data_IF_766709707037
#
_entry.id   IF_766709707037
#
_cell.length_a   1.000
_cell.length_b   1.000
_cell.length_c   1.000
_cell.angle_alpha   90.00
_cell.angle_beta   90.00
_cell.angle_gamma   90.00
#
_symmetry.space_group_name_H-M   'P 1'
#
loop_
_entity.id
_entity.type
_entity.pdbx_description
1 polymer ?
#
# COMPACT_ATOMS: atom_id res chain seq x y z
N UNK A 1 -30.77 16.15 32.69
CA UNK A 1 -30.79 16.19 31.39
C UNK A 1 -28.74 17.01 31.47
N UNK A 2 -28.12 16.53 31.19
CA UNK A 2 -26.87 16.86 31.26
C UNK A 2 -26.34 16.66 30.14
N UNK A 3 -26.25 17.02 29.23
CA UNK A 3 -25.20 17.36 27.86
C UNK A 3 -23.66 16.87 28.27
N UNK A 4 -23.50 15.68 27.62
CA UNK A 4 -21.88 15.58 27.74
C UNK A 4 -21.51 16.06 27.01
N UNK A 5 -20.62 16.69 26.76
CA UNK A 5 -20.11 17.38 25.52
C UNK A 5 -18.69 16.62 25.48
N UNK A 6 -19.04 16.42 23.67
CA UNK A 6 -18.42 15.20 23.46
C UNK A 6 -16.94 15.41 23.04
N UNK A 7 -16.33 15.09 23.78
CA UNK A 7 -15.01 15.30 24.10
C UNK A 7 -14.32 15.06 22.78
N UNK A 8 -13.39 15.74 22.13
CA UNK A 8 -12.89 16.36 20.82
C UNK A 8 -11.49 15.27 21.43
N UNK A 9 -11.50 13.87 20.54
CA UNK A 9 -10.48 13.48 20.30
C UNK A 9 -9.42 14.60 19.04
N UNK A 10 -8.11 14.37 19.91
CA UNK A 10 -7.00 15.22 19.48
C UNK A 10 -6.22 14.61 20.21
N UNK A 11 -4.69 14.11 19.97
CA UNK A 11 -4.35 13.62 18.89
C UNK A 11 -3.72 12.24 18.18
N UNK A 12 -3.38 11.84 17.17
CA UNK A 12 -2.28 11.46 17.29
C UNK A 12 -1.13 12.42 16.14
N UNK A 13 -0.01 12.86 16.30
CA UNK A 13 1.02 12.68 15.78
C UNK A 13 1.76 11.88 15.30
N UNK A 14 1.70 11.83 14.01
CA UNK A 14 2.45 10.90 13.08
C UNK A 14 4.09 11.38 13.43
N UNK A 15 5.01 9.91 13.78
CA UNK A 15 6.11 10.68 13.84
C UNK A 15 6.88 9.09 12.62
N UNK A 16 7.47 10.25 11.82
CA UNK A 16 7.99 9.47 10.96
C UNK A 16 9.14 8.13 11.08
N UNK A 17 8.73 7.35 10.47
CA UNK A 17 9.58 5.66 10.49
C UNK A 17 10.84 6.36 10.07
N UNK A 18 11.88 6.02 11.10
CA UNK A 18 12.95 6.13 10.54
C UNK A 18 13.46 4.65 10.01
N UNK A 19 13.61 4.65 8.64
CA UNK A 19 14.04 3.17 7.98
C UNK A 19 15.74 3.59 7.91
N UNK A 20 15.98 2.43 8.38
CA UNK A 20 17.64 1.57 7.75
C UNK A 20 16.88 0.53 7.07
N UNK A 21 17.92 0.79 6.04
CA UNK A 21 17.81 -0.28 4.83
C UNK A 21 18.35 -1.33 5.71
N UNK A 22 17.85 -2.46 5.94
CA UNK A 22 17.42 -3.57 5.82
C UNK A 22 16.74 -4.83 6.76
N UNK A 23 15.70 -5.13 6.08
CA UNK A 23 14.48 -6.22 6.52
C UNK A 23 13.87 -6.17 8.22
N UNK A 24 13.67 -5.03 8.04
CA UNK A 24 13.17 -4.06 9.45
C UNK A 24 11.43 -4.50 9.83
N UNK A 25 11.07 -4.32 10.62
CA UNK A 25 9.35 -4.54 11.33
C UNK A 25 9.16 -2.89 11.14
N UNK A 26 7.92 -3.04 10.34
CA UNK A 26 6.98 -1.53 11.01
C UNK A 26 6.38 -1.90 12.47
N UNK A 27 6.75 -1.28 13.28
CA UNK A 27 5.25 -1.24 14.63
C UNK A 27 4.35 -0.23 14.47
N UNK A 28 3.35 -0.22 15.17
CA UNK A 28 2.27 0.47 14.70
C UNK A 28 1.33 0.49 16.27
N UNK A 29 0.53 1.18 16.59
CA UNK A 29 0.00 1.23 17.87
C UNK A 29 -1.51 1.29 17.38
N UNK A 30 -2.49 1.04 18.04
CA UNK A 30 -3.85 1.66 17.61
C UNK A 30 -4.47 1.63 19.65
N UNK A 31 -5.20 2.52 19.86
CA UNK A 31 -6.05 2.43 20.62
C UNK A 31 -7.43 2.85 20.55
N UNK A 32 -8.47 1.42 21.65
CA UNK A 32 -9.64 1.56 21.08
C UNK A 32 -10.51 1.74 22.70
N UNK A 33 -10.97 3.10 22.91
CA UNK A 33 -11.68 2.87 24.31
C UNK A 33 -13.51 2.04 23.55
N UNK A 34 -13.31 1.52 24.77
CA UNK A 34 -15.29 0.50 24.47
C UNK A 34 -15.87 0.69 25.73
N UNK A 35 -16.81 1.49 25.77
CA UNK A 35 -17.88 0.44 26.97
C UNK A 35 -18.25 -0.38 26.33
N UNK A 36 -18.39 -2.11 27.08
CA UNK A 36 -18.80 -3.43 26.88
C UNK A 36 -20.07 -3.63 26.84
N UNK A 37 -20.57 -3.49 25.72
CA UNK A 37 -22.19 -3.84 25.64
C UNK A 37 -22.38 -5.54 25.53
N UNK A 38 -23.72 -5.79 25.82
CA UNK A 38 -24.11 -6.98 25.24
C UNK A 38 -25.03 -6.74 24.27
N UNK A 39 -24.90 -7.32 23.42
CA UNK A 39 -26.15 -7.01 22.35
C UNK A 39 -26.80 -7.89 22.33
N UNK A 40 -28.97 -8.21 22.16
CA UNK A 40 -29.39 -9.02 22.20
C UNK A 40 -29.85 -10.02 20.90
N UNK A 41 -30.11 -10.98 20.93
CA UNK A 41 -29.91 -11.95 20.16
C UNK A 41 -31.51 -12.69 19.84
N UNK A 42 -32.30 -13.03 18.74
CA UNK A 42 -33.23 -13.50 18.57
C UNK A 42 -33.52 -14.74 19.38
N UNK A 43 -34.69 -14.88 20.20
CA UNK A 43 -34.86 -16.23 21.53
C UNK A 43 -34.27 -15.30 22.82
N UNK A 44 -34.23 -13.86 22.96
CA UNK A 44 -34.06 -13.71 24.27
C UNK A 44 -32.34 -13.95 25.22
N UNK A 45 -31.57 -14.48 24.24
CA UNK A 45 -30.24 -14.57 24.76
C UNK A 45 -29.44 -13.22 24.25
N UNK A 46 -28.33 -13.07 24.86
CA UNK A 46 -27.51 -11.55 24.90
C UNK A 46 -26.31 -12.62 24.89
N UNK A 47 -25.28 -11.86 23.78
CA UNK A 47 -24.38 -11.90 23.30
C UNK A 47 -23.16 -10.20 23.73
N UNK A 48 -21.69 -11.02 24.42
CA UNK A 48 -20.76 -9.64 23.90
C UNK A 48 -20.38 -9.43 22.26
N UNK A 49 -20.97 -8.27 22.00
CA UNK A 49 -20.38 -7.87 20.20
C UNK A 49 -20.14 -6.90 20.49
N UNK A 50 -18.78 -6.26 20.81
CA UNK A 50 -18.07 -4.98 20.25
C UNK A 50 -17.24 -4.81 19.04
N UNK A 51 -17.85 -3.87 18.39
CA UNK A 51 -16.44 -3.52 17.11
C UNK A 51 -15.82 -1.81 17.18
N UNK A 52 -14.38 -1.78 16.96
CA UNK A 52 -13.84 -1.14 16.68
C UNK A 52 -14.35 0.11 15.40
N UNK A 53 -13.98 1.52 15.48
CA UNK A 53 -13.89 2.13 14.24
C UNK A 53 -12.46 1.44 13.65
N UNK A 54 -13.06 1.65 12.09
CA UNK A 54 -11.90 1.06 11.22
C UNK A 54 -10.27 1.93 11.44
N UNK A 55 -9.33 1.29 11.28
CA UNK A 55 -8.22 2.06 11.54
C UNK A 55 -7.00 1.69 10.54
N UNK A 56 -6.18 2.52 10.42
CA UNK A 56 -5.31 2.49 9.11
C UNK A 56 -4.09 2.22 9.14
N UNK A 57 -2.96 1.33 8.88
CA UNK A 57 -1.68 1.61 8.94
C UNK A 57 -0.94 1.78 7.27
N UNK A 58 -0.42 3.24 7.31
CA UNK A 58 0.40 3.64 6.45
C UNK A 58 1.63 3.88 6.25
N UNK A 59 1.96 3.41 5.13
CA UNK A 59 4.00 3.69 5.09
C UNK A 59 3.89 3.97 3.36
N UNK A 60 4.83 5.04 3.03
CA UNK A 60 5.02 4.85 1.30
C UNK A 60 3.65 4.74 0.75
N UNK A 61 2.95 5.28 0.81
CA UNK A 61 1.21 5.43 -0.01
C UNK A 61 1.08 4.03 0.20
N UNK A 62 1.41 2.60 0.72
CA UNK A 62 0.32 1.61 0.70
C UNK A 62 -0.22 1.45 2.40
N UNK A 63 -1.76 1.28 2.32
CA UNK A 63 -2.19 1.35 3.85
C UNK A 63 -3.04 0.03 3.81
N UNK A 64 -3.02 -0.38 5.01
CA UNK A 64 -3.84 -1.59 5.43
C UNK A 64 -4.93 -0.93 6.48
N UNK A 65 -6.20 -1.68 6.13
CA UNK A 65 -7.43 -0.91 7.40
C UNK A 65 -7.48 -2.37 8.03
N UNK A 66 -7.89 -1.92 8.97
CA UNK A 66 -8.17 -3.02 10.11
C UNK A 66 -9.23 -2.68 10.97
N UNK A 67 -9.87 -3.81 11.77
CA UNK A 67 -10.75 -3.02 12.70
C UNK A 67 -10.40 -4.54 14.35
N UNK A 68 -10.76 -3.55 15.17
CA UNK A 68 -10.74 -5.22 16.58
C UNK A 68 -12.52 -5.12 16.98
N UNK A 69 -12.50 -6.26 17.03
CA UNK A 69 -13.49 -7.14 17.59
C UNK A 69 -13.22 -8.09 18.53
N UNK A 70 -14.50 -7.60 19.96
CA UNK A 70 -14.49 -8.50 21.44
C UNK A 70 -15.53 -8.95 20.63
N UNK A 71 -16.05 -10.58 20.80
CA UNK A 71 -17.33 -11.02 20.97
C UNK A 71 -17.19 -12.65 21.54
N UNK A 72 -18.17 -12.64 22.16
CA UNK A 72 -18.70 -14.19 22.80
C UNK A 72 -19.15 -15.21 21.45
N UNK A 73 -18.20 -16.37 21.14
CA UNK A 73 -18.19 -17.31 20.78
C UNK A 73 -18.70 -18.58 21.48
N UNK A 74 -19.86 -19.59 20.63
CA UNK A 74 -20.06 -20.56 21.56
C UNK A 74 -19.32 -21.84 20.82
N UNK A 75 -17.99 -22.42 21.48
CA UNK A 75 -17.41 -23.41 21.84
C UNK A 75 -17.83 -24.56 21.98
N UNK A 76 -17.91 -25.51 21.20
CA UNK A 76 -17.93 -26.88 22.06
C UNK A 76 -16.93 -27.55 22.22
N UNK A 77 -17.19 -27.99 23.74
CA UNK A 77 -16.28 -28.55 24.39
C UNK A 77 -15.93 -30.20 24.15
N UNK A 78 -14.55 -30.62 23.59
CA UNK A 78 -14.65 -32.21 23.36
C UNK A 78 -15.11 -33.21 24.39
N UNK A 79 -15.52 -34.05 23.80
CA UNK A 79 -16.55 -35.14 24.58
C UNK A 79 -15.87 -35.58 25.44
N UNK A 80 -15.69 -35.26 26.85
CA UNK A 80 -15.09 -35.72 27.92
C UNK A 80 -16.57 -36.49 28.09
N UNK A 81 -16.37 -37.53 29.14
CA UNK A 81 -17.81 -38.71 30.18
C UNK A 81 -18.65 -38.19 30.20
N UNK A 82 -18.67 -37.01 30.31
CA UNK A 82 -20.22 -35.89 30.99
C UNK A 82 -20.73 -35.27 29.41
N UNK A 83 -20.98 -35.99 28.47
CA UNK A 83 -21.69 -34.98 26.99
C UNK A 83 -20.98 -33.68 27.10
N UNK A 84 -21.42 -33.38 25.51
CA UNK A 84 -20.60 -31.76 24.90
C UNK A 84 -21.73 -30.44 25.46
N UNK A 85 -20.76 -30.44 26.70
CA UNK A 85 -21.09 -28.67 27.26
C UNK A 85 -20.86 -27.71 26.35
N UNK A 86 -21.48 -26.63 25.74
CA UNK A 86 -21.06 -25.63 25.18
C UNK A 86 -21.03 -24.50 26.08
N UNK A 87 -19.23 -24.08 26.09
CA UNK A 87 -18.97 -23.17 27.13
C UNK A 87 -19.03 -21.80 26.12
N UNK A 88 -19.62 -20.73 26.37
CA UNK A 88 -19.14 -19.35 25.59
C UNK A 88 -18.22 -18.86 26.16
N UNK A 89 -17.12 -18.60 25.42
CA UNK A 89 -15.78 -18.02 25.33
C UNK A 89 -15.68 -16.33 24.61
N UNK A 90 -14.90 -15.74 25.62
CA UNK A 90 -14.84 -13.88 24.93
C UNK A 90 -13.53 -13.75 24.08
N UNK A 91 -13.79 -13.81 23.15
CA UNK A 91 -12.20 -13.56 22.19
C UNK A 91 -12.46 -12.11 21.73
N UNK A 92 -11.27 -11.42 21.70
CA UNK A 92 -10.64 -10.29 20.93
C UNK A 92 -9.89 -10.76 19.75
N UNK A 93 -10.16 -10.13 18.64
CA UNK A 93 -9.55 -10.21 17.54
C UNK A 93 -9.45 -9.31 16.69
N UNK A 94 -7.89 -9.03 15.79
CA UNK A 94 -7.74 -8.28 14.99
C UNK A 94 -8.18 -8.84 13.54
N UNK A 95 -8.79 -8.11 13.05
CA UNK A 95 -9.60 -7.94 11.75
C UNK A 95 -9.01 -7.42 10.46
N UNK A 96 -8.23 -7.99 9.59
CA UNK A 96 -7.76 -7.72 8.26
C UNK A 96 -9.10 -7.40 7.26
N UNK A 97 -9.42 -5.85 7.21
CA UNK A 97 -10.24 -5.38 6.35
C UNK A 97 -10.21 -5.47 4.91
N UNK A 98 -9.23 -4.39 4.64
CA UNK A 98 -9.41 -4.23 3.36
C UNK A 98 -7.80 -3.50 3.28
N UNK A 99 -6.94 -3.76 1.90
CA UNK A 99 -5.30 -3.58 1.84
C UNK A 99 -5.14 -4.33 0.63
N UNK A 100 -3.80 -4.53 0.14
CA UNK A 100 -3.34 -4.42 -1.23
C UNK A 100 -3.48 -6.00 -1.54
N UNK A 101 -2.93 -6.58 -0.65
CA UNK A 101 -3.00 -8.33 -1.10
C UNK A 101 -4.29 -8.70 -0.20
N UNK A 102 -4.16 -10.10 -0.78
CA UNK A 102 -5.45 -10.91 -0.09
C UNK A 102 -5.13 -11.40 1.09
N UNK A 103 -3.85 -11.99 0.97
CA UNK A 103 -2.79 -12.86 2.16
C UNK A 103 -2.01 -12.08 2.54
N UNK A 104 -1.66 -11.48 4.09
CA UNK A 104 -0.36 -10.51 4.46
C UNK A 104 0.31 -11.92 6.10
N UNK A 105 1.56 -11.45 6.10
CA UNK A 105 1.92 -12.28 7.30
C UNK A 105 2.36 -10.96 8.03
N UNK A 106 1.61 -11.66 9.23
CA UNK A 106 1.83 -10.58 10.78
C UNK A 106 2.97 -10.88 11.41
N UNK A 107 4.10 -10.12 12.10
CA UNK A 107 4.99 -10.66 12.82
C UNK A 107 4.88 -10.69 14.08
N UNK A 108 3.98 -9.83 15.21
CA UNK A 108 3.65 -9.89 16.24
C UNK A 108 2.59 -8.97 16.21
N UNK A 109 1.89 -9.09 16.98
CA UNK A 109 -0.20 -8.52 17.64
C UNK A 109 0.58 -8.89 19.32
N UNK A 110 0.56 -7.46 19.63
CA UNK A 110 0.43 -7.51 20.93
C UNK A 110 -0.86 -6.72 21.53
N UNK A 111 -2.32 -6.99 22.30
CA UNK A 111 -3.11 -6.14 23.17
C UNK A 111 -2.75 -6.24 24.71
N UNK A 112 -3.35 -4.79 24.97
CA UNK A 112 -3.39 -4.44 26.65
C UNK A 112 -4.56 -4.36 27.06
N UNK A 113 -5.29 -4.36 27.71
CA UNK A 113 -6.38 -3.95 28.51
C UNK A 113 -6.18 -2.59 29.86
N UNK A 114 -5.87 -1.96 29.05
CA UNK A 114 -6.35 -0.72 30.60
C UNK A 114 -7.74 -0.12 31.11
N UNK A 115 -7.49 0.32 32.43
CA UNK A 115 -8.15 1.26 32.50
C UNK A 115 -8.53 2.77 32.12
N UNK A 116 -9.52 2.85 31.49
CA UNK A 116 -10.35 4.25 30.73
C UNK A 116 -9.31 5.26 31.44
N UNK A 117 -10.25 5.16 32.93
CA UNK A 117 -9.75 6.62 33.81
C UNK A 117 -8.61 6.35 34.19
N UNK A 118 -7.80 5.90 34.87
CA UNK A 118 -6.76 5.67 35.35
C UNK A 118 -5.11 4.89 34.26
N UNK A 119 -5.40 4.60 33.28
CA UNK A 119 -4.36 4.26 32.62
C UNK A 119 -3.49 2.91 33.18
N UNK A 120 -4.51 2.22 34.43
CA UNK A 120 -3.62 1.24 35.01
C UNK A 120 -3.75 0.07 34.13
N UNK A 121 -3.17 -0.98 33.56
CA UNK A 121 -3.20 -1.93 33.44
C UNK A 121 -4.21 -2.90 34.31
N UNK A 122 -5.42 -3.97 32.88
CA UNK A 122 -6.14 -4.54 34.45
C UNK A 122 -6.15 -6.16 33.67
N UNK A 123 -5.78 -6.24 32.69
CA UNK A 123 -4.82 -7.64 32.94
C UNK A 123 -3.94 -7.92 33.58
N UNK A 124 -3.70 -9.01 33.62
CA UNK A 124 -1.90 -9.53 34.29
C UNK A 124 -1.32 -9.98 33.10
N UNK A 125 -1.63 -10.38 31.97
CA UNK A 125 -1.32 -11.35 31.30
C UNK A 125 -1.35 -10.20 29.48
N UNK A 126 -0.19 -10.80 28.60
CA UNK A 126 -0.94 -9.73 27.47
C UNK A 126 -1.48 -11.08 26.39
N UNK A 127 -2.76 -10.49 25.73
CA UNK A 127 -2.94 -11.02 24.34
C UNK A 127 -2.62 -10.74 23.12
N UNK A 128 -1.58 -11.80 22.68
CA UNK A 128 -0.34 -12.10 21.83
C UNK A 128 -0.98 -12.77 20.68
N UNK A 129 -0.52 -12.93 19.34
CA UNK A 129 -0.35 -13.13 18.08
C UNK A 129 1.07 -13.28 17.98
N UNK A 130 1.99 -14.40 18.28
CA UNK A 130 3.33 -14.76 17.57
C UNK A 130 3.31 -14.63 16.36
N UNK A 131 2.50 -15.09 15.14
CA UNK A 131 2.89 -14.62 13.87
C UNK A 131 1.67 -15.71 13.53
N UNK A 132 0.99 -14.90 12.14
CA UNK A 132 -0.09 -15.74 11.64
C UNK A 132 -0.11 -14.59 10.61
N UNK A 133 -0.35 -16.05 9.44
CA UNK A 133 -0.89 -15.66 8.19
C UNK A 133 -2.74 -15.64 8.10
N UNK A 134 -3.03 -14.08 7.32
CA UNK A 134 -4.01 -13.65 7.73
C UNK A 134 -5.25 -13.13 6.41
N UNK A 135 -5.80 -13.14 6.03
CA UNK A 135 -7.02 -13.33 4.46
C UNK A 135 -7.17 -12.01 4.82
N UNK A 136 -7.80 -11.26 4.04
CA UNK A 136 -8.76 -10.56 3.73
C UNK A 136 -10.28 -10.69 4.20
N UNK A 137 -10.74 -10.22 5.14
CA UNK A 137 -12.39 -10.19 5.49
C UNK A 137 -11.78 -11.51 6.89
N UNK A 138 -10.67 -11.90 7.01
CA UNK A 138 -10.75 -12.93 8.29
C UNK A 138 -10.31 -12.06 9.64
N UNK A 139 -10.56 -12.67 10.80
CA UNK A 139 -10.34 -12.26 12.29
C UNK A 139 -9.14 -13.34 12.23
N UNK A 140 -8.36 -12.80 13.21
CA UNK A 140 -6.83 -13.39 13.40
C UNK A 140 -7.42 -13.27 15.33
N UNK A 141 -7.58 -14.42 15.86
CA UNK A 141 -8.25 -14.37 17.47
C UNK A 141 -6.70 -14.19 18.51
N UNK A 142 -6.79 -13.51 18.97
CA UNK A 142 -5.40 -13.54 20.02
C UNK A 142 -5.18 -14.99 21.00
N UNK A 143 -3.98 -15.36 21.11
CA UNK A 143 -3.86 -16.80 21.60
C UNK A 143 -3.81 -16.50 23.27
N UNK A 144 -4.49 -17.67 23.32
CA UNK A 144 -4.65 -17.74 25.51
C UNK A 144 -4.48 -18.96 25.54
N UNK A 145 -3.51 -19.22 26.87
CA UNK A 145 -3.67 -21.01 27.80
C UNK A 145 -5.61 -21.20 27.62
N UNK A 146 -5.93 -22.16 27.73
CA UNK A 146 -7.46 -22.40 28.53
C UNK A 146 -7.58 -21.91 29.54
N UNK A 147 -6.89 -21.30 30.51
CA UNK A 147 -7.16 -20.87 32.08
C UNK A 147 -7.11 -19.49 31.97
N UNK A 148 -6.12 -18.85 30.60
CA UNK A 148 -6.21 -17.59 30.47
C UNK A 148 -7.18 -17.18 29.80
N UNK A 149 -7.64 -17.89 28.71
CA UNK A 149 -9.14 -17.47 28.41
C UNK A 149 -10.36 -17.26 29.19
N UNK A 150 -10.20 -18.40 29.78
CA UNK A 150 -11.30 -18.36 31.21
C UNK A 150 -11.32 -17.65 31.70
N UNK A 151 -10.28 -17.02 32.50
CA UNK A 151 -10.09 -15.71 33.12
C UNK A 151 -10.52 -14.62 32.28
N UNK A 152 -10.15 -14.87 30.90
CA UNK A 152 -10.48 -13.46 30.30
C UNK A 152 -11.89 -13.04 29.60
N UNK A 153 -12.48 -14.27 29.51
CA UNK A 153 -13.81 -14.53 29.14
C UNK A 153 -14.53 -14.12 31.04
N UNK A 154 -14.18 -14.36 32.03
CA UNK A 154 -14.77 -13.97 33.49
C UNK A 154 -14.83 -12.34 33.92
N UNK A 155 -13.43 -11.82 33.49
CA UNK A 155 -13.30 -10.50 33.57
C UNK A 155 -13.91 -9.51 32.56
N UNK A 156 -14.43 -9.97 31.10
CA UNK A 156 -15.22 -8.99 30.49
C UNK A 156 -16.49 -8.97 31.00
N UNK A 157 -16.61 -10.21 31.29
CA UNK A 157 -18.47 -10.63 31.74
C UNK A 157 -18.89 -9.58 33.22
N UNK A 158 -17.43 -9.01 33.78
CA UNK A 158 -17.83 -7.90 35.00
C UNK A 158 -17.15 -6.75 34.55
N UNK A 159 -16.91 -6.32 33.57
CA UNK A 159 -16.95 -5.35 32.69
C UNK A 159 -17.66 -4.79 31.72
N UNK A 160 -18.88 -5.65 31.90
CA UNK A 160 -19.78 -5.20 31.11
C UNK A 160 -20.75 -3.52 31.60
N UNK A 161 -20.86 -3.03 30.72
CA UNK A 161 -21.04 -1.52 31.33
C UNK A 161 -20.11 -0.15 31.45
N UNK A 162 -19.32 -1.00 31.79
CA UNK A 162 -17.86 -0.30 31.85
C UNK A 162 -16.75 0.25 30.84
N UNK A 163 -16.24 1.07 31.00
CA UNK A 163 -15.42 1.76 29.63
C UNK A 163 -14.15 1.38 30.16
N UNK A 164 -13.81 0.52 28.99
CA UNK A 164 -12.40 -0.74 28.84
C UNK A 164 -11.06 0.74 27.55
N UNK A 165 -9.74 0.45 27.96
CA UNK A 165 -9.37 1.12 26.72
C UNK A 165 -8.15 -0.20 26.13
N UNK A 166 -8.49 -0.67 24.95
CA UNK A 166 -7.84 -1.93 24.24
C UNK A 166 -6.49 -1.23 23.37
N UNK A 167 -5.24 -1.43 24.14
CA UNK A 167 -4.19 -0.99 23.05
C UNK A 167 -3.87 -2.26 22.29
N UNK A 168 -3.76 -1.88 20.76
CA UNK A 168 -3.01 -2.79 20.26
C UNK A 168 -1.98 -2.30 19.61
N UNK A 169 -0.86 -3.23 19.66
CA UNK A 169 0.54 -2.59 19.26
C UNK A 169 0.89 -3.73 18.30
N UNK A 170 1.29 -3.74 16.56
CA UNK A 170 1.15 -4.76 15.99
C UNK A 170 2.70 -4.39 14.80
N UNK A 171 3.39 -5.62 14.60
CA UNK A 171 4.38 -5.63 13.90
C UNK A 171 4.17 -5.87 12.26
N UNK A 172 4.64 -5.56 11.43
CA UNK A 172 4.36 -5.79 9.90
C UNK A 172 5.68 -5.55 8.70
N UNK A 173 6.09 -6.39 8.63
CA UNK A 173 7.38 -6.44 7.36
C UNK A 173 7.27 -5.16 6.27
N UNK A 174 8.09 -4.49 6.83
CA UNK A 174 8.31 -3.39 5.61
C UNK A 174 8.61 -3.19 4.47
N UNK A 175 8.22 -4.72 3.78
CA UNK A 175 8.67 -4.92 3.00
C UNK A 175 7.24 -5.07 1.92
N UNK A 176 6.21 -5.28 3.25
CA UNK A 176 4.04 -4.99 3.18
C UNK A 176 4.24 -3.65 2.34
N UNK A 177 5.55 -2.62 2.75
CA UNK A 177 5.09 -1.59 2.48
C UNK A 177 6.11 -0.98 1.26
N UNK A 178 6.35 -1.46 -0.16
CA UNK A 178 6.73 -1.35 -1.17
C UNK A 178 5.50 -1.17 -2.06
N UNK A 179 5.72 -0.32 -2.77
CA UNK A 179 4.52 -0.08 -3.93
C UNK A 179 4.16 -0.95 -5.04
N UNK A 180 5.84 -1.27 -4.95
CA UNK A 180 6.14 -1.87 -6.46
C UNK A 180 5.64 -3.35 -6.40
N UNK A 181 5.85 -3.78 -4.87
CA UNK A 181 5.93 -5.64 -4.59
C UNK A 181 4.21 -5.92 -4.86
N UNK A 182 3.16 -5.26 -4.94
CA UNK A 182 2.24 -5.85 -5.33
C UNK A 182 1.66 -5.63 -6.91
N UNK A 183 2.37 -5.14 -7.94
CA UNK A 183 2.60 -5.45 -9.26
C UNK A 183 3.35 -6.87 -9.33
N UNK A 184 3.11 -7.24 -10.68
CA UNK A 184 4.02 -8.32 -11.19
C UNK A 184 5.14 -8.15 -11.21
N UNK A 185 6.24 -9.05 -10.43
CA UNK A 185 7.20 -8.95 -10.46
C UNK A 185 8.37 -9.23 -11.61
N UNK A 186 8.61 -7.82 -12.49
CA UNK A 186 9.31 -7.68 -13.26
C UNK A 186 11.05 -8.49 -13.02
N UNK A 187 11.71 -8.44 -11.76
CA UNK A 187 12.82 -8.73 -11.52
C UNK A 187 12.73 -10.02 -11.55
N UNK A 188 12.06 -10.96 -10.95
CA UNK A 188 11.55 -12.41 -11.08
C UNK A 188 11.73 -12.70 -12.92
N UNK A 189 10.69 -11.96 -13.08
CA UNK A 189 10.37 -12.38 -14.73
C UNK A 189 11.55 -12.26 -15.91
N UNK A 190 12.47 -11.27 -15.49
CA UNK A 190 13.72 -11.33 -16.34
C UNK A 190 15.02 -11.65 -15.74
N UNK A 191 14.74 -12.68 -14.36
CA UNK A 191 15.59 -13.68 -13.98
C UNK A 191 16.43 -14.30 -15.04
N UNK A 192 15.08 -14.70 -15.65
CA UNK A 192 15.32 -16.00 -16.91
C UNK A 192 16.06 -15.25 -18.46
N UNK A 193 17.47 -15.21 -18.34
CA UNK A 193 18.11 -14.77 -19.11
C UNK A 193 17.93 -15.21 -20.70
N UNK A 194 17.11 -15.97 -20.59
CA UNK A 194 16.49 -16.78 -21.98
C UNK A 194 15.03 -16.05 -22.17
N UNK A 195 14.58 -15.73 -21.20
CA UNK A 195 12.86 -15.07 -21.61
C UNK A 195 13.23 -13.98 -22.45
N UNK A 196 13.95 -12.74 -21.29
CA UNK A 196 14.48 -11.52 -22.06
C UNK A 196 15.49 -11.72 -23.02
N UNK A 197 16.06 -12.54 -23.29
CA UNK A 197 16.64 -12.67 -24.91
C UNK A 197 15.98 -12.71 -26.11
N UNK A 198 14.71 -13.44 -25.57
CA UNK A 198 13.78 -13.84 -26.75
C UNK A 198 13.27 -12.56 -26.90
N UNK A 199 12.86 -11.63 -25.87
CA UNK A 199 11.89 -10.86 -25.69
C UNK A 199 12.59 -9.65 -26.18
N UNK A 200 13.89 -9.30 -26.32
CA UNK A 200 14.16 -8.54 -26.57
C UNK A 200 14.92 -8.12 -28.15
N UNK A 201 14.82 -9.64 -28.61
CA UNK A 201 14.94 -9.96 -30.38
C UNK A 201 13.67 -10.17 -31.03
N UNK A 202 12.68 -10.40 -30.29
CA UNK A 202 11.14 -9.77 -30.74
C UNK A 202 11.12 -8.44 -30.92
N UNK A 203 11.41 -7.80 -29.69
CA UNK A 203 11.51 -6.20 -29.88
C UNK A 203 11.90 -5.26 -30.88
N UNK A 204 13.44 -5.82 -31.08
CA UNK A 204 14.50 -5.48 -32.25
C UNK A 204 13.66 -5.95 -33.33
N UNK A 205 13.15 -6.79 -33.67
CA UNK A 205 12.90 -7.73 -35.02
C UNK A 205 11.47 -6.98 -35.29
N UNK A 206 10.74 -6.81 -34.45
CA UNK A 206 9.44 -6.31 -34.48
C UNK A 206 9.59 -4.70 -34.74
N UNK A 207 10.60 -4.11 -34.29
CA UNK A 207 10.98 -2.59 -35.02
C UNK A 207 12.27 -2.37 -36.15
N UNK A 208 12.27 -3.42 -36.25
CA UNK A 208 12.97 -3.29 -37.58
C UNK A 208 12.18 -4.26 -38.65
N UNK A 209 10.53 -4.06 -38.83
CA UNK A 209 10.36 -4.76 -39.61
C UNK A 209 10.75 -6.50 -40.68
N UNK A 210 11.24 -6.84 -39.78
CA UNK A 210 11.22 -8.77 -39.95
C UNK A 210 10.36 -8.97 -39.93
N UNK A 211 9.23 -9.23 -38.44
CA UNK A 211 8.39 -10.02 -38.36
C UNK A 211 7.26 -9.16 -38.90
N UNK A 212 6.51 -9.80 -39.67
CA UNK A 212 5.22 -9.46 -40.05
C UNK A 212 3.94 -10.16 -39.33
N UNK A 213 3.25 -9.06 -38.46
CA UNK A 213 2.01 -9.61 -37.37
C UNK A 213 1.06 -9.79 -38.34
N UNK A 214 0.44 -11.49 -38.90
CA UNK A 214 -0.83 -11.53 -39.30
C UNK A 214 -1.59 -10.94 -39.21
N UNK A 215 -2.49 -10.08 -40.28
CA UNK A 215 -3.57 -9.70 -40.45
C UNK A 215 -4.53 -10.03 -40.31
N UNK A 216 -5.59 -10.61 -39.14
CA UNK A 216 -6.42 -11.35 -39.17
C UNK A 216 -7.78 -10.27 -39.94
N UNK A 217 -8.07 -10.25 -40.53
CA UNK A 217 -9.26 -10.07 -41.61
C UNK A 217 -10.72 -9.75 -40.76
N UNK A 218 -10.78 -9.07 -39.77
CA UNK A 218 -11.94 -8.36 -39.19
C UNK A 218 -11.39 -7.05 -38.57
N UNK A 219 -12.24 -6.24 -39.48
CA UNK A 219 -12.34 -4.81 -39.15
C UNK A 219 -10.79 -3.97 -38.77
N UNK A 220 -10.91 -2.88 -39.76
CA UNK A 220 -9.85 -2.02 -39.91
C UNK A 220 -10.82 -1.14 -39.25
N UNK A 221 -10.90 -0.78 -38.09
CA UNK A 221 -12.18 0.30 -36.50
C UNK A 221 -11.28 1.52 -36.81
N UNK A 222 -9.87 1.52 -37.11
CA UNK A 222 -8.74 3.05 -37.83
C UNK A 222 -8.25 3.16 -36.05
N UNK A 223 -8.47 1.91 -34.79
CA UNK A 223 -8.20 1.83 -33.58
C UNK A 223 -6.75 1.98 -33.57
N UNK A 224 -5.66 2.88 -33.32
CA UNK A 224 -4.08 2.72 -33.29
C UNK A 224 -3.72 1.68 -32.42
N UNK A 225 -4.62 1.63 -30.85
CA UNK A 225 -4.69 0.09 -30.13
C UNK A 225 -4.60 -1.07 -30.54
N UNK A 226 -5.78 -1.58 -31.50
CA UNK A 226 -5.87 -2.83 -31.55
C UNK A 226 -4.49 -3.31 -32.48
N UNK A 227 -3.43 -2.57 -33.10
CA UNK A 227 -2.70 -2.81 -33.71
C UNK A 227 -1.24 -3.33 -32.72
N UNK A 228 -1.25 -2.50 -31.82
CA UNK A 228 -0.55 -2.87 -30.14
C UNK A 228 -1.22 -4.13 -29.41
N UNK A 229 -2.29 -4.55 -29.27
CA UNK A 229 -2.86 -5.55 -28.78
C UNK A 229 -2.37 -6.85 -29.62
N UNK A 230 -2.54 -6.82 -31.01
CA UNK A 230 -2.51 -7.71 -31.85
C UNK A 230 -0.53 -8.02 -31.84
N UNK A 231 0.13 -6.94 -31.84
CA UNK A 231 1.32 -7.05 -31.85
C UNK A 231 2.03 -8.09 -30.14
N UNK A 232 1.01 -7.45 -29.21
CA UNK A 232 1.37 -7.90 -27.66
C UNK A 232 1.20 -9.40 -27.62
N UNK A 233 -0.22 -9.73 -28.31
CA UNK A 233 -0.85 -10.81 -28.71
C UNK A 233 0.37 -12.10 -29.16
N UNK A 234 0.86 -11.83 -30.44
CA UNK A 234 1.77 -12.48 -31.23
C UNK A 234 3.19 -12.40 -30.29
N UNK A 235 3.55 -11.19 -29.60
CA UNK A 235 4.93 -11.69 -29.44
C UNK A 235 4.68 -13.00 -27.89
N UNK A 236 3.88 -12.83 -27.38
CA UNK A 236 3.54 -13.72 -25.90
C UNK A 236 3.74 -15.39 -26.87
N UNK A 237 2.98 -15.57 -27.77
CA UNK A 237 2.46 -16.92 -28.10
C UNK A 237 4.24 -17.27 -29.41
N UNK A 238 5.28 -16.22 -29.63
CA UNK A 238 6.20 -16.09 -30.33
C UNK A 238 7.18 -16.32 -29.41
N UNK A 239 7.69 -15.80 -28.49
CA UNK A 239 8.54 -15.84 -27.35
C UNK A 239 8.32 -16.96 -26.49
N UNK A 240 6.95 -17.35 -26.01
CA UNK A 240 7.01 -18.56 -25.54
C UNK A 240 7.52 -20.23 -26.25
N UNK A 241 6.89 -20.18 -27.73
CA UNK A 241 7.00 -20.99 -28.58
C UNK A 241 8.58 -20.94 -28.38
N UNK A 242 9.49 -20.17 -29.06
CA UNK A 242 11.06 -20.16 -28.77
C UNK A 242 11.29 -20.65 -27.36
N UNK A 243 10.81 -19.87 -26.69
CA UNK A 243 11.49 -20.73 -25.39
C UNK A 243 11.41 -22.37 -25.22
N UNK A 244 10.11 -22.63 -25.10
CA UNK A 244 9.94 -23.54 -25.36
C UNK A 244 10.65 -25.31 -26.17
N UNK A 245 11.32 -23.98 -27.74
CA UNK A 245 12.27 -24.95 -28.23
C UNK A 245 13.39 -25.38 -27.69
N UNK A 246 13.89 -24.34 -26.73
CA UNK A 246 15.51 -23.98 -25.95
C UNK A 246 15.18 -25.00 -25.25
N UNK A 247 14.30 -25.30 -24.52
CA UNK A 247 14.60 -25.93 -22.82
C UNK A 247 13.57 -27.21 -22.71
N UNK A 248 14.26 -27.89 -21.37
CA UNK A 248 12.77 -29.22 -21.18
C UNK A 248 11.60 -28.21 -20.37
N UNK A 249 10.49 -29.25 -20.54
CA UNK A 249 9.42 -28.93 -20.01
C UNK A 249 9.26 -28.50 -18.80
N UNK A 250 8.89 -27.20 -18.43
CA UNK A 250 8.68 -26.51 -17.05
C UNK A 250 7.30 -27.02 -16.55
N UNK A 251 6.68 -25.96 -15.84
CA UNK A 251 5.44 -25.62 -15.90
C UNK A 251 5.32 -24.61 -16.66
N UNK A 252 4.19 -24.88 -17.86
CA UNK A 252 4.06 -24.01 -19.37
C UNK A 252 3.22 -22.63 -18.62
N UNK A 253 2.64 -22.54 -17.50
CA UNK A 253 1.94 -22.10 -17.22
C UNK A 253 2.76 -20.96 -16.48
N UNK A 254 3.67 -21.36 -15.41
CA UNK A 254 4.42 -20.30 -14.89
C UNK A 254 5.90 -20.14 -15.86
N UNK A 255 5.90 -20.27 -16.69
CA UNK A 255 6.23 -20.02 -17.73
C UNK A 255 5.80 -18.95 -18.79
N UNK A 256 4.30 -18.52 -19.49
CA UNK A 256 3.51 -17.93 -19.95
C UNK A 256 3.31 -16.70 -19.15
N UNK A 257 3.35 -16.94 -17.98
CA UNK A 257 3.21 -15.65 -17.03
C UNK A 257 4.25 -14.90 -16.84
N UNK A 258 5.42 -15.36 -16.94
CA UNK A 258 7.06 -15.09 -16.71
C UNK A 258 7.00 -14.19 -18.10
N UNK A 259 6.51 -14.69 -19.50
CA UNK A 259 6.95 -14.58 -21.12
C UNK A 259 6.08 -13.09 -21.05
N UNK A 260 4.37 -13.41 -20.33
CA UNK A 260 3.82 -11.92 -20.80
C UNK A 260 4.65 -10.85 -19.71
N UNK A 261 4.70 -11.14 -18.61
CA UNK A 261 5.05 -10.02 -17.51
C UNK A 261 6.60 -9.45 -18.10
N UNK A 262 7.52 -10.06 -18.66
CA UNK A 262 8.55 -9.56 -19.39
C UNK A 262 8.62 -8.44 -20.53
N UNK A 263 7.73 -9.30 -21.19
CA UNK A 263 6.96 -8.30 -22.42
C UNK A 263 6.35 -7.36 -22.27
N UNK A 264 5.36 -7.52 -21.24
CA UNK A 264 4.48 -6.21 -21.29
C UNK A 264 5.75 -5.03 -20.63
N UNK A 265 6.92 -5.72 -19.97
CA UNK A 265 7.32 -4.55 -19.48
C UNK A 265 8.36 -4.14 -20.69
N UNK A 266 9.17 -4.95 -21.14
CA UNK A 266 10.12 -4.52 -22.36
C UNK A 266 9.70 -3.60 -23.96
N UNK A 267 8.06 -3.94 -23.93
CA UNK A 267 7.47 -3.66 -24.96
C UNK A 267 6.40 -2.15 -24.47
N UNK A 268 6.72 -1.97 -23.25
CA UNK A 268 5.49 -0.61 -22.50
C UNK A 268 6.95 0.08 -22.52
N UNK A 269 8.27 -0.17 -21.99
CA UNK A 269 9.25 0.98 -22.46
C UNK A 269 9.89 0.99 -23.62
N UNK A 270 9.82 -0.07 -24.04
CA UNK A 270 10.71 0.32 -25.90
C UNK A 270 9.70 0.75 -26.90
N UNK A 271 8.43 0.45 -26.85
CA UNK A 271 7.02 0.61 -28.19
C UNK A 271 6.36 1.51 -27.59
N UNK A 272 5.60 1.58 -26.39
CA UNK A 272 4.63 2.05 -26.34
C UNK A 272 5.29 3.57 -25.68
N UNK A 273 6.30 3.67 -24.40
CA UNK A 273 6.22 5.27 -23.81
C UNK A 273 7.22 5.98 -24.82
N UNK A 274 7.75 5.52 -25.47
CA UNK A 274 8.75 6.40 -26.78
C UNK A 274 7.71 7.49 -27.53
N UNK A 275 6.59 6.88 -27.88
CA UNK A 275 5.56 8.30 -28.01
C UNK A 275 4.96 8.44 -26.92
N UNK A 276 5.67 9.00 -25.98
CA UNK A 276 4.87 9.45 -24.72
C UNK A 276 6.03 10.97 -24.42
N UNK A 277 5.14 12.05 -24.73
CA UNK A 277 6.08 13.17 -24.63
C UNK A 277 5.35 14.47 -23.34
N UNK A 278 4.01 14.22 -23.61
CA UNK A 278 3.48 15.06 -22.34
C UNK A 278 2.30 14.05 -21.75
N UNK A 279 2.10 14.60 -20.92
CA UNK A 279 0.63 14.36 -20.02
C UNK A 279 -0.69 13.52 -20.60
N UNK A 280 -0.81 14.08 -21.98
CA UNK A 280 -1.90 14.31 -23.43
C UNK A 280 -1.85 12.44 -23.43
N UNK A 281 -0.38 12.36 -24.06
CA UNK A 281 0.16 11.37 -24.71
C UNK A 281 -0.14 10.12 -23.84
N UNK A 282 0.18 10.32 -22.42
CA UNK A 282 0.15 9.15 -21.60
C UNK A 282 -1.94 9.00 -21.31
N UNK A 283 -2.51 9.75 -21.27
CA UNK A 283 -3.60 9.77 -20.74
C UNK A 283 -4.08 9.02 -22.26
N UNK A 284 -4.08 9.39 -23.25
CA UNK A 284 -4.42 8.54 -24.57
C UNK A 284 -3.92 7.52 -24.57
N UNK A 285 -2.57 6.51 -23.90
CA UNK A 285 -2.22 5.27 -24.46
C UNK A 285 -2.90 4.48 -23.15
N UNK A 286 -3.43 5.30 -21.59
CA UNK A 286 -3.90 4.30 -20.84
C UNK A 286 -5.41 3.79 -21.09
N UNK A 287 -6.01 5.47 -21.83
CA UNK A 287 -7.33 5.00 -22.44
C UNK A 287 -7.44 3.95 -23.13
N UNK A 288 -5.78 4.19 -24.59
CA UNK A 288 -5.91 2.87 -25.83
C UNK A 288 -5.33 1.57 -25.38
N UNK A 289 -5.07 1.26 -24.07
CA UNK A 289 -4.53 -0.07 -23.56
C UNK A 289 -6.13 -0.61 -22.58
N UNK A 290 -6.47 0.24 -22.12
CA UNK A 290 -7.93 -0.25 -21.56
C UNK A 290 -9.00 -0.50 -22.59
N UNK A 291 -9.07 -0.13 -23.24
CA UNK A 291 -10.01 -0.41 -24.59
C UNK A 291 -9.35 -1.32 -25.17
N UNK A 292 -8.14 -1.51 -25.63
CA UNK A 292 -7.71 -2.60 -26.11
C UNK A 292 -7.67 -4.22 -24.95
N UNK A 293 -8.00 -4.08 -23.96
CA UNK A 293 -8.51 -4.82 -22.61
C UNK A 293 -7.03 -5.82 -22.42
N UNK A 294 -5.44 -5.17 -22.49
CA UNK A 294 -4.42 -5.48 -22.29
C UNK A 294 -4.29 -5.30 -20.91
N UNK A 295 -4.85 -6.33 -20.23
CA UNK A 295 -4.46 -5.98 -18.49
C UNK A 295 -2.82 -6.14 -17.89
N UNK A 296 -1.88 -6.26 -18.96
CA UNK A 296 -0.44 -6.50 -18.18
C UNK A 296 0.15 -5.18 -18.70
N UNK A 297 -0.14 -4.91 -19.63
CA UNK A 297 0.34 -2.87 -19.97
C UNK A 297 -0.50 -2.38 -19.13
N UNK A 298 -1.91 -2.29 -18.51
CA UNK A 298 -2.57 -1.56 -17.61
C UNK A 298 -1.83 -1.82 -16.51
N UNK A 299 -0.91 -2.69 -16.00
CA UNK A 299 0.31 -2.91 -14.62
C UNK A 299 1.13 -2.27 -15.30
N UNK A 300 1.38 -2.28 -16.11
CA UNK A 300 2.77 -1.28 -16.35
C UNK A 300 2.58 0.05 -16.39
N UNK A 301 1.64 0.54 -17.22
CA UNK A 301 1.11 2.00 -17.09
C UNK A 301 1.08 2.24 -15.09
N UNK A 302 0.55 1.34 -14.38
CA UNK A 302 0.84 1.89 -12.70
C UNK A 302 1.92 2.08 -12.11
N UNK A 303 3.07 0.70 -12.47
CA UNK A 303 4.00 0.68 -11.98
C UNK A 303 4.61 1.90 -12.68
N UNK A 304 4.88 2.38 -13.43
CA UNK A 304 5.59 3.30 -14.38
C UNK A 304 5.22 4.98 -13.27
N UNK A 305 3.72 5.29 -13.50
CA UNK A 305 3.27 6.27 -12.68
C UNK A 305 4.01 6.46 -11.14
N UNK A 306 3.79 4.76 -10.26
CA UNK A 306 3.82 4.72 -8.96
C UNK A 306 5.68 4.94 -8.79
N UNK A 307 6.47 4.97 -10.02
CA UNK A 307 7.99 4.80 -9.42
C UNK A 307 8.23 5.95 -9.99
N UNK A 308 7.79 6.74 -10.65
CA UNK A 308 7.88 8.73 -10.82
C UNK A 308 7.17 9.18 -9.17
N UNK A 309 6.20 8.63 -8.82
CA UNK A 309 5.83 9.85 -7.53
C UNK A 309 6.94 8.93 -6.06
N UNK A 310 7.00 8.06 -6.50
CA UNK A 310 8.20 7.60 -5.10
C UNK A 310 9.74 8.16 -5.48
N UNK A 311 10.09 8.29 -6.65
CA UNK A 311 11.15 9.22 -6.71
C UNK A 311 11.15 10.39 -6.18
N UNK A 312 9.93 10.85 -6.84
CA UNK A 312 9.49 12.15 -6.62
C UNK A 312 9.35 12.77 -5.04
N UNK A 313 8.57 11.70 -4.63
CA UNK A 313 8.76 11.76 -2.54
C UNK A 313 10.15 11.46 -2.44
N UNK A 314 10.76 10.60 -2.35
CA UNK A 314 12.20 10.72 -2.03
C UNK A 314 13.38 11.67 -2.46
N UNK A 315 12.87 12.53 -2.98
CA UNK A 315 13.76 13.84 -3.50
C UNK A 315 12.96 15.10 -2.95
N UNK A 316 12.04 14.72 -1.98
CA UNK A 316 11.36 15.85 -1.25
C UNK A 316 10.68 16.74 -2.66
N UNK A 317 10.84 16.44 -4.31
CA UNK A 317 10.46 17.74 -5.25
C UNK A 317 8.91 17.07 -5.45
N UNK A 318 8.34 16.43 -5.06
CA UNK A 318 6.73 15.65 -5.23
C UNK A 318 6.00 16.85 -5.06
N UNK A 319 5.89 17.25 -6.80
CA UNK A 319 4.76 17.85 -6.98
C UNK A 319 3.60 17.81 -6.35
N UNK A 320 2.57 18.19 -5.61
CA UNK A 320 1.32 17.89 -5.05
C UNK A 320 0.28 17.73 -6.34
N UNK A 321 0.39 18.81 -7.50
CA UNK A 321 -0.24 18.77 -8.47
C UNK A 321 -0.27 17.61 -9.46
N UNK A 322 0.84 16.87 -9.92
CA UNK A 322 1.84 15.85 -10.41
C UNK A 322 0.70 14.91 -9.43
N UNK A 323 0.90 14.55 -8.18
CA UNK A 323 0.18 13.80 -7.45
C UNK A 323 -1.42 13.90 -7.68
N UNK A 324 -2.45 14.93 -7.37
CA UNK A 324 -3.46 15.14 -7.72
C UNK A 324 -4.13 14.54 -8.89
N UNK A 325 -3.05 15.15 -10.13
CA UNK A 325 -3.63 14.99 -11.28
C UNK A 325 -3.78 12.90 -11.52
N UNK A 326 -2.42 12.09 -11.23
CA UNK A 326 -2.70 10.98 -10.89
C UNK A 326 -3.82 10.44 -10.52
N UNK A 327 -4.01 10.94 -9.18
CA UNK A 327 -5.35 10.53 -8.51
C UNK A 327 -6.34 10.67 -9.31
N UNK A 328 -6.53 11.81 -9.76
CA UNK A 328 -8.32 11.74 -10.97
C UNK A 328 -8.49 10.87 -11.89
N UNK A 329 -6.81 10.63 -12.40
CA UNK A 329 -6.75 9.83 -13.83
C UNK A 329 -7.14 7.66 -12.95
N UNK A 330 -6.36 8.50 -11.67
CA UNK A 330 -6.51 6.79 -11.31
C UNK A 330 -7.83 5.90 -11.26
N UNK A 331 -8.80 6.91 -10.50
CA UNK A 331 -9.82 6.87 -10.41
C UNK A 331 -10.56 7.00 -11.51
N UNK A 332 -10.83 7.62 -12.75
CA UNK A 332 -11.25 8.09 -14.04
C UNK A 332 -10.84 6.51 -14.58
N UNK A 333 -9.73 5.59 -14.34
CA UNK A 333 -9.60 4.55 -15.10
C UNK A 333 -9.67 3.52 -14.30
N UNK A 334 -10.14 3.51 -13.33
CA UNK A 334 -9.98 2.43 -12.45
C UNK A 334 -8.42 1.55 -12.18
N UNK A 335 -7.83 2.91 -12.25
CA UNK A 335 -6.72 2.02 -11.70
C UNK A 335 -5.93 1.85 -10.29
N UNK A 336 -6.34 1.20 -9.81
CA UNK A 336 -6.81 0.49 -8.08
C UNK A 336 -5.55 0.65 -7.26
N UNK A 337 -4.76 0.21 -8.26
CA UNK A 337 -3.18 0.16 -7.21
C UNK A 337 -2.47 1.77 -7.11
N UNK A 338 -2.61 2.54 -8.44
CA UNK A 338 -1.91 4.11 -8.58
C UNK A 338 -2.66 4.63 -7.73
N UNK A 339 -4.39 4.31 -7.73
CA UNK A 339 -5.37 5.23 -6.08
C UNK A 339 -4.75 5.08 -5.51
N UNK A 340 -4.58 3.54 -4.92
CA UNK A 340 -4.00 3.32 -3.39
C UNK A 340 -2.61 4.48 -3.21
N UNK A 341 -1.89 4.31 -3.80
CA UNK A 341 -0.22 4.89 -3.71
C UNK A 341 -0.53 6.82 -3.33
N UNK A 342 -1.35 6.88 -4.27
CA UNK A 342 -1.20 8.35 -4.87
C UNK A 342 -2.23 9.07 -3.45
N UNK A 343 -3.31 8.27 -3.22
CA UNK A 343 -4.01 8.46 -1.62
C UNK A 343 -3.45 8.42 -0.57
N UNK A 344 -2.66 7.35 -0.24
CA UNK A 344 -2.26 7.35 1.00
C UNK A 344 -0.91 7.92 0.85
N UNK A 345 -0.07 8.67 -0.43
CA UNK A 345 1.23 9.57 -0.08
C UNK A 345 0.48 11.26 0.11
N UNK A 346 -0.91 11.08 -0.61
CA UNK A 346 -1.34 12.72 -0.61
C UNK A 346 -1.87 13.13 0.80
N UNK A 347 -2.50 12.09 1.53
CA UNK A 347 -3.03 11.68 2.90
C UNK A 347 -2.10 12.06 4.01
N UNK A 348 -0.85 11.12 3.74
CA UNK A 348 0.62 11.29 4.55
C UNK A 348 0.96 12.40 4.55
N UNK A 349 1.04 13.08 3.44
CA UNK A 349 1.58 14.56 3.42
C UNK A 349 0.89 15.56 4.01
N UNK A 350 -0.90 15.58 3.48
CA UNK A 350 -1.53 16.58 4.54
C UNK A 350 -1.67 16.11 6.49
N UNK A 351 -1.17 14.90 6.49
CA UNK A 351 -1.28 14.92 8.07
C UNK A 351 0.20 14.98 8.44
N UNK A 352 1.09 15.21 7.92
CA UNK A 352 2.57 15.90 8.36
C UNK A 352 2.58 17.47 8.44
N UNK A 353 1.51 17.97 7.29
CA UNK A 353 2.33 19.10 6.37
C UNK A 353 1.33 20.26 7.67
N UNK A 354 -0.16 19.57 7.97
CA UNK A 354 -0.85 20.58 8.40
C UNK A 354 -1.74 20.54 10.04
N UNK A 355 -1.83 21.76 10.52
CA UNK A 355 -2.47 21.19 11.84
C UNK A 355 -4.12 21.49 11.50
N UNK A 356 -4.42 21.28 10.38
CA UNK A 356 -6.23 21.42 10.51
C UNK A 356 -6.10 20.40 9.04
N UNK A 357 -5.59 19.53 8.88
CA UNK A 357 -5.87 18.41 8.12
C UNK A 357 -7.68 18.06 7.55
N UNK A 358 -8.33 18.14 8.00
CA UNK A 358 -9.55 18.62 7.48
C UNK A 358 -10.36 19.92 6.38
N UNK A 359 -9.48 21.29 7.18
CA UNK A 359 -9.75 22.58 6.44
C UNK A 359 -9.42 22.46 5.39
N UNK A 360 -7.55 22.15 5.01
CA UNK A 360 -7.26 21.63 3.68
C UNK A 360 -7.91 20.34 2.71
N UNK A 361 -8.53 20.10 3.40
CA UNK A 361 -9.21 18.43 2.20
C UNK A 361 -10.38 19.47 1.45
N UNK A 362 -10.86 20.45 2.06
CA UNK A 362 -11.85 21.53 1.24
C UNK A 362 -10.84 21.98 0.19
N UNK A 363 -9.51 22.84 0.46
CA UNK A 363 -8.79 23.84 -0.12
C UNK A 363 -8.18 22.65 -1.60
N UNK A 364 -8.24 21.77 -1.13
CA UNK A 364 -7.81 20.54 -1.96
C UNK A 364 -9.01 20.01 -2.86
N UNK A 365 -10.38 20.07 -2.54
CA UNK A 365 -11.19 19.85 -3.09
C UNK A 365 -11.51 20.78 -4.34
N UNK A 366 -11.27 22.09 -4.14
CA UNK A 366 -11.40 22.73 -5.42
C UNK A 366 -10.10 22.82 -6.17
N UNK A 367 -9.09 22.93 -5.73
CA UNK A 367 -7.92 22.41 -6.71
C UNK A 367 -8.26 21.27 -7.37
N UNK A 368 -8.46 19.67 -6.98
CA UNK A 368 -9.18 18.69 -7.21
C UNK A 368 -10.10 18.88 -8.69
N UNK A 369 -11.27 19.81 -8.55
CA UNK A 369 -12.15 20.63 -9.38
C UNK A 369 -11.56 21.51 -10.39
N UNK A 370 -10.25 22.43 -10.16
CA UNK A 370 -9.39 22.67 -11.24
C UNK A 370 -8.95 21.83 -11.98
N UNK A 371 -8.27 21.03 -11.04
CA UNK A 371 -7.39 19.85 -12.24
C UNK A 371 -8.58 18.57 -13.00
N UNK A 372 -9.38 18.45 -12.60
CA UNK A 372 -10.12 17.61 -13.24
C UNK A 372 -10.82 18.24 -14.61
N UNK A 373 -11.41 20.02 -14.48
CA UNK A 373 -11.88 20.28 -15.83
C UNK A 373 -10.56 20.37 -16.42
N UNK A 374 -9.23 20.63 -15.99
CA UNK A 374 -7.88 21.27 -17.16
C UNK A 374 -7.93 19.68 -17.67
N UNK A 375 -8.34 18.37 -17.22
CA UNK A 375 -7.91 17.16 -18.34
C UNK A 375 -8.85 16.92 -18.57
N UNK A 376 -10.15 17.35 -18.26
CA UNK A 376 -11.17 17.28 -19.40
C UNK A 376 -11.24 18.23 -20.76
N UNK A 377 -10.94 19.29 -20.76
CA UNK A 377 -10.60 20.37 -21.54
C UNK A 377 -9.26 19.71 -22.58
N UNK A 378 -8.49 18.89 -21.74
CA UNK A 378 -6.90 19.08 -22.36
C UNK A 378 -7.29 17.54 -23.52
N UNK A 379 -8.15 16.78 -22.88
CA UNK A 379 -8.51 15.46 -23.47
C UNK A 379 -9.89 15.14 -24.43
N UNK A 380 -10.10 16.20 -25.25
CA UNK A 380 -11.47 16.34 -25.88
C UNK A 380 -12.70 15.69 -25.66
N UNK A 381 -12.46 15.34 -24.21
CA UNK A 381 -14.14 14.74 -23.63
C UNK A 381 -14.96 15.51 -23.22
N UNK A 382 -15.62 15.92 -24.07
CA UNK A 382 -17.64 16.70 -23.42
C UNK A 382 -17.71 15.91 -22.16
N UNK A 383 -16.97 16.09 -20.92
CA UNK A 383 -17.63 15.42 -19.66
C UNK A 383 -18.53 16.32 -19.59
N UNK A 384 -19.83 15.94 -18.97
CA UNK A 384 -20.71 16.25 -18.46
C UNK A 384 -20.20 17.06 -17.08
N UNK A 385 -20.41 18.31 -16.51
CA UNK A 385 -19.73 18.79 -15.34
C UNK A 385 -20.35 17.78 -14.36
N UNK A 386 -21.37 17.39 -14.25
CA UNK A 386 -21.78 16.55 -13.44
C UNK A 386 -20.95 15.23 -13.67
N UNK A 387 -20.65 14.66 -14.11
CA UNK A 387 -19.51 13.60 -14.64
C UNK A 387 -17.75 13.97 -13.53
N UNK A 388 -17.57 15.37 -13.75
CA UNK A 388 -16.51 15.66 -13.09
C UNK A 388 -16.72 15.78 -11.75
N UNK A 389 -17.83 16.51 -11.12
CA UNK A 389 -17.97 16.46 -9.71
C UNK A 389 -18.09 15.41 -8.85
N UNK A 390 -18.85 13.87 -9.73
CA UNK A 390 -18.91 12.67 -9.42
C UNK A 390 -17.50 12.52 -8.85
N UNK A 391 -16.51 12.22 -9.94
CA UNK A 391 -15.06 12.43 -9.82
C UNK A 391 -14.50 12.44 -8.52
N UNK A 392 -14.40 13.77 -8.80
CA UNK A 392 -13.73 14.46 -7.53
C UNK A 392 -14.81 14.41 -6.20
N UNK A 393 -15.94 14.40 -6.47
CA UNK A 393 -16.71 13.49 -4.84
C UNK A 393 -16.24 12.39 -4.27
N UNK A 394 -16.21 11.35 -5.25
CA UNK A 394 -16.08 10.07 -5.01
C UNK A 394 -13.93 9.88 -4.48
N UNK A 395 -13.19 10.30 -5.01
CA UNK A 395 -11.75 11.26 -4.06
C UNK A 395 -11.67 12.01 -3.17
N UNK A 396 -12.84 12.85 -2.79
CA UNK A 396 -12.58 13.28 -1.80
C UNK A 396 -13.02 12.70 -0.77
N UNK A 397 -14.03 11.89 -0.97
CA UNK A 397 -14.71 10.85 0.65
C UNK A 397 -14.04 9.88 0.92
N UNK A 398 -13.10 9.31 -0.73
CA UNK A 398 -11.84 8.84 -0.13
C UNK A 398 -10.51 8.81 0.92
N UNK A 399 -10.01 9.99 0.59
CA UNK A 399 -8.98 10.90 0.89
C UNK A 399 -9.57 10.97 2.45
N UNK A 400 -10.81 11.68 2.56
CA UNK A 400 -10.85 12.29 4.27
C UNK A 400 -11.62 10.94 4.72
N UNK A 401 -12.29 9.53 4.14
CA UNK A 401 -12.05 8.80 4.90
C UNK A 401 -10.59 7.72 5.55
N UNK A 402 -10.01 7.87 4.67
CA UNK A 402 -8.40 7.70 4.51
C UNK A 402 -7.41 8.36 5.62
N UNK A 403 -7.89 9.45 6.46
CA UNK A 403 -6.96 10.46 6.44
C UNK A 403 -7.67 10.34 7.78
N UNK A 404 -9.29 10.20 8.16
CA UNK A 404 -9.59 9.64 9.44
C UNK A 404 -9.08 8.43 10.11
N UNK A 405 -9.11 7.34 9.29
CA UNK A 405 -8.60 6.09 9.86
C UNK A 405 -6.99 6.06 9.87
N UNK A 406 -5.86 6.73 9.37
CA UNK A 406 -5.15 6.92 9.72
C UNK A 406 -4.47 7.56 10.97
N UNK A 407 -5.26 8.78 11.19
CA UNK A 407 -5.01 9.36 12.30
C UNK A 407 -5.77 8.94 13.75
N UNK A 408 -5.65 7.55 13.41
CA UNK A 408 -5.99 6.78 14.86
C UNK A 408 -5.15 5.84 14.85
N UNK A 409 -3.62 5.77 14.43
CA UNK A 409 -2.58 4.99 14.51
C UNK A 409 -1.65 5.55 14.61
N UNK A 410 -0.81 5.54 15.85
CA UNK A 410 0.76 6.57 15.60
C UNK A 410 1.56 4.82 15.51
N UNK A 411 2.81 5.48 15.20
CA UNK A 411 4.29 4.36 14.18
C UNK A 411 4.86 4.33 16.21
N UNK A 412 4.81 3.27 16.37
CA UNK A 412 5.12 2.63 17.95
C UNK A 412 7.11 2.94 18.03
N UNK A 413 7.35 3.17 19.21
CA UNK A 413 8.80 3.68 19.21
C UNK A 413 9.32 2.24 20.36
N UNK A 414 9.89 1.12 19.48
CA UNK A 414 10.37 0.60 20.24
C UNK A 414 11.93 0.77 21.08
N UNK A 415 12.01 1.04 22.47
CA UNK A 415 12.85 1.10 23.17
C UNK A 415 14.02 0.49 22.59
N UNK A 416 15.23 1.06 22.32
CA UNK A 416 16.36 0.34 21.62
C UNK A 416 16.96 -0.20 23.13
N UNK A 417 17.12 -1.70 23.34
CA UNK A 417 17.31 -2.74 23.96
C UNK A 417 18.56 -2.23 24.59
N UNK A 418 18.62 -1.12 26.29
CA UNK A 418 19.57 -1.23 26.79
C UNK A 418 19.78 -2.23 27.95
N UNK A 419 21.18 -2.95 27.31
CA UNK A 419 21.90 -3.77 27.76
C UNK A 419 21.86 -3.60 29.37
N UNK A 420 21.37 -4.15 30.37
CA UNK A 420 22.04 -4.07 31.87
C UNK A 420 23.05 -4.11 32.34
N UNK A 421 24.02 -3.34 32.85
CA UNK A 421 24.55 -2.61 33.50
C UNK A 421 24.81 -1.74 34.73
N UNK A 422 24.56 -3.19 35.69
CA UNK A 422 24.69 -2.61 37.33
C UNK A 422 25.35 -0.80 38.21
N UNK A 423 25.22 -0.64 39.05
CA UNK A 423 25.53 0.81 39.57
C UNK A 423 26.71 0.16 40.10
N UNK A 424 27.82 0.91 40.09
CA UNK A 424 29.10 0.95 40.91
C UNK A 424 29.91 2.45 40.55
N UNK A 425 29.97 3.45 41.37
CA UNK A 425 30.83 4.55 42.28
C UNK A 425 32.02 4.73 41.39
N UNK A 426 32.28 6.17 40.66
CA UNK A 426 33.04 7.41 40.84
C UNK A 426 34.56 6.87 40.22
N UNK A 427 35.24 8.05 40.35
CA UNK A 427 34.63 8.77 39.50
C UNK A 427 36.57 9.27 38.12
N UNK A 428 36.74 10.41 37.37
CA UNK A 428 37.62 10.89 37.01
C UNK A 428 38.21 11.09 35.52
N UNK A 429 38.74 11.91 34.61
CA UNK A 429 40.12 12.34 33.74
C UNK A 429 39.78 11.80 32.22
N UNK A 430 39.56 12.91 32.27
CA UNK A 430 40.36 14.05 30.28
C UNK A 430 41.55 13.11 29.61
N UNK A 431 40.89 12.70 28.29
CA UNK A 431 42.25 13.32 27.27
C UNK A 431 41.42 12.89 25.94
N UNK A 432 41.63 14.31 25.00
CA UNK A 432 41.62 14.19 23.43
C UNK A 432 43.03 13.62 23.09
N UNK A 433 42.12 12.77 21.90
CA UNK A 433 43.34 12.68 20.47
C UNK A 433 42.69 12.23 19.60
N UNK A 434 42.78 13.41 18.40
CA UNK A 434 42.45 13.39 17.43
C UNK A 434 43.89 12.12 16.56
N UNK A 435 44.07 11.35 15.48
CA UNK A 435 44.81 12.08 14.09
C UNK A 435 44.31 11.49 12.99
N UNK A 436 43.92 12.56 11.74
CA UNK A 436 45.04 12.86 10.82
C UNK A 436 44.72 11.35 9.45
N UNK A 437 44.32 11.12 8.69
CA UNK A 437 44.37 11.09 7.10
C UNK A 437 46.12 10.80 6.49
N UNK A 438 45.80 10.11 5.91
CA UNK A 438 46.43 10.12 4.28
C UNK A 438 46.46 8.89 3.39
N UNK A 439 46.00 9.33 2.06
CA UNK A 439 46.77 8.94 0.78
C UNK A 439 47.00 7.56 0.66
N UNK A 440 46.88 6.48 -0.81
CA UNK A 440 46.47 7.34 -1.82
C UNK A 440 46.90 5.82 -3.09
N UNK A 441 46.49 4.83 -3.79
CA UNK A 441 46.67 4.34 -4.92
C UNK A 441 45.73 3.98 -5.73
N UNK A 442 45.30 4.64 -7.54
CA UNK A 442 44.35 3.89 -8.33
C UNK A 442 45.27 2.91 -9.50
N UNK A 443 45.08 2.57 -9.89
CA UNK A 443 44.92 2.89 -11.62
C UNK A 443 44.11 1.98 -12.23
N UNK A 444 44.03 2.65 -13.43
CA UNK A 444 42.89 2.21 -14.83
C UNK A 444 42.25 1.18 -15.12
N UNK A 445 40.81 1.34 -15.54
CA UNK A 445 40.31 1.72 -16.84
C UNK A 445 40.19 0.98 -18.28
N UNK A 446 39.66 0.37 -18.32
CA UNK A 446 38.51 -0.60 -19.85
C UNK A 446 37.66 -0.24 -20.40
N UNK A 447 37.67 0.63 -21.29
CA UNK A 447 36.26 1.33 -22.03
C UNK A 447 34.93 0.15 -22.44
N UNK A 448 34.13 0.88 -22.00
CA UNK A 448 32.72 0.80 -22.38
C UNK A 448 32.20 1.72 -22.43
N UNK A 449 31.24 1.98 -23.65
CA UNK A 449 30.55 3.51 -23.55
C UNK A 449 28.76 3.13 -22.47
N UNK A 450 28.90 4.28 -21.79
CA UNK A 450 28.01 4.48 -21.06
C UNK A 450 27.19 5.40 -21.66
N UNK A 451 25.48 5.26 -21.62
CA UNK A 451 24.41 6.77 -21.76
C UNK A 451 24.45 7.76 -21.00
N UNK A 452 24.55 8.75 -21.07
CA UNK A 452 24.42 10.05 -20.50
C UNK A 452 24.81 10.26 -19.10
N UNK A 453 26.03 10.89 -19.05
CA UNK A 453 25.86 12.21 -17.55
C UNK A 453 25.51 13.44 -18.17
N UNK A 454 25.18 13.53 -16.55
CA UNK A 454 23.92 15.11 -16.85
C UNK A 454 23.91 16.22 -17.22
N UNK A 455 22.88 16.89 -17.86
CA UNK A 455 22.87 18.22 -17.77
C UNK A 455 21.41 18.76 -16.75
N UNK A 456 22.27 19.55 -15.98
CA UNK A 456 21.26 20.58 -14.86
C UNK A 456 20.25 19.21 -14.14
N UNK A 457 20.42 20.06 -12.46
CA UNK A 457 19.64 19.25 -11.80
C UNK A 457 17.97 19.99 -11.55
N UNK A 458 17.25 18.82 -11.29
CA UNK A 458 15.65 19.07 -10.74
C UNK A 458 14.61 19.29 -12.29
N UNK A 459 14.14 18.23 -12.11
CA UNK A 459 13.20 18.44 -12.75
C UNK A 459 12.29 16.75 -13.09
N UNK A 460 10.97 16.84 -12.32
CA UNK A 460 10.30 15.08 -13.17
C UNK A 460 10.10 16.11 -14.37
N UNK A 461 10.16 14.91 -15.37
CA UNK A 461 9.83 14.98 -16.53
C UNK A 461 8.34 15.71 -16.66
N UNK A 462 7.67 15.80 -16.35
CA UNK A 462 6.15 16.37 -16.17
C UNK A 462 6.40 18.14 -15.75
N UNK A 463 7.11 18.77 -15.37
CA UNK A 463 7.89 19.88 -14.42
C UNK A 463 7.67 21.25 -15.26
N UNK A 464 7.43 20.94 -17.02
CA UNK A 464 7.80 22.25 -17.84
C UNK A 464 6.28 22.71 -17.94
N UNK A 465 5.15 22.69 -16.88
CA UNK A 465 4.08 24.09 -17.15
C UNK A 465 4.42 25.29 -16.11
N UNK A 466 5.69 26.01 -16.77
CA UNK A 466 5.41 27.50 -16.34
C UNK A 466 4.47 28.44 -17.33
N UNK A 467 3.66 29.47 -17.07
CA UNK A 467 2.79 29.41 -17.60
C UNK A 467 3.73 31.26 -18.32
N UNK A 468 4.30 31.22 -19.47
CA UNK A 468 4.79 32.53 -20.00
C UNK A 468 2.99 33.24 -20.61
N UNK A 469 3.29 34.32 -19.19
CA UNK A 469 1.83 35.23 -19.65
C UNK A 469 2.50 36.12 -19.67
N UNK A 470 2.87 36.41 -21.11
CA UNK A 470 3.22 37.74 -21.62
C UNK A 470 1.86 38.79 -21.66
N UNK A 471 2.20 39.91 -20.99
CA UNK A 471 1.61 41.61 -21.70
C UNK A 471 2.23 41.69 -23.07
#
# INVERSE_FOLDING_TARGET
>A
MTTVTAASIREPLHVVASTSDDDGAVGFQYVWPVRVHKRQIDNGDSMVLNVSPPFTTALNGVAFTWALRLCDECVVAAPGENGATSLRQVFLMLYYKEGPAPEIFIENVKMTINDHTTGAELLSFPLTVESADLNKGMGCPMTLSPEEQNAFTTFIHTQIDKFLEIRCDFKLKSSLFKPLSYLPSVDSACRSQRIEKAVNQFIEDLSSGKIVIPVLEEEDTGEKFAAHRRAFMFGCDHVEHECLREGKAGDEDELLKHVRSTLAHKYFNGVLLTGVHYFEDFVSLVEGVLEAKLPPLKRECERFICREIMASTLQETADSTFIKKMLLLSEKFSLDHLKMVTAGVLVDKMLCDSEKPMEDLGDMRDELKQIASEISTSCENLTDESAEDELVGAVVDDLQTLAQRMRRVSLSHSPSSNVGGSSSSSPSSSASVTPTNSAAHSPAALDSPRPFEPSSPSSSRFKRVELDVGY
#
